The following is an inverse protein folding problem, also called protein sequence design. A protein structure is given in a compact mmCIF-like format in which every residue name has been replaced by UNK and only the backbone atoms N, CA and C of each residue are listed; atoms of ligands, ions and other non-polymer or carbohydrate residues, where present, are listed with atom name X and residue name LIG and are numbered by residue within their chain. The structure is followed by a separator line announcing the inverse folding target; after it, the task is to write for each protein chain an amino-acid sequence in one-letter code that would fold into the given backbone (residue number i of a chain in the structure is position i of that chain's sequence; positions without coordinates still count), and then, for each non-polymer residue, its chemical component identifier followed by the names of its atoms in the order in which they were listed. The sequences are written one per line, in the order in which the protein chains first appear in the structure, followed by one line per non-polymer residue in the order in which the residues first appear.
data_IF_200060956304
#
_entry.id   IF_200060956304
#
_cell.length_a   1.000
_cell.length_b   1.000
_cell.length_c   1.000
_cell.angle_alpha   90.00
_cell.angle_beta   90.00
_cell.angle_gamma   90.00
#
_symmetry.space_group_name_H-M   'P 1'
#
loop_
_entity.id
_entity.type
_entity.pdbx_description
1 polymer ?
#
# COMPACT_ATOMS: atom_id res chain seq x y z
N UNK A 1 -26.48 36.63 14.75
CA UNK A 1 -26.55 36.20 15.36
C UNK A 1 -25.31 35.74 14.16
N UNK A 2 -23.70 35.01 15.66
CA UNK A 2 -22.27 34.93 14.86
C UNK A 2 -22.24 34.47 13.98
N UNK A 3 -21.42 34.86 13.55
CA UNK A 3 -20.17 34.52 12.13
C UNK A 3 -18.95 33.77 12.39
N UNK A 4 -19.21 32.56 11.60
CA UNK A 4 -17.89 31.83 11.57
C UNK A 4 -17.46 31.25 9.81
N UNK A 5 -17.06 32.27 9.28
CA UNK A 5 -16.61 31.77 7.96
C UNK A 5 -15.39 30.87 7.97
N UNK A 6 -15.20 29.34 7.33
CA UNK A 6 -14.18 28.80 7.35
C UNK A 6 -13.86 29.14 6.06
N UNK A 7 -12.64 30.25 6.03
CA UNK A 7 -11.80 30.18 4.63
C UNK A 7 -10.25 29.95 5.35
N UNK A 8 -9.21 28.88 5.08
CA UNK A 8 -7.90 28.75 5.04
C UNK A 8 -7.72 27.21 4.43
N UNK A 9 -7.32 27.44 3.24
CA UNK A 9 -6.51 26.20 2.50
C UNK A 9 -5.22 25.83 3.52
N UNK A 10 -5.36 24.98 4.00
CA UNK A 10 -4.21 23.32 4.16
C UNK A 10 -4.69 21.86 3.79
N UNK A 11 -4.35 21.43 3.06
CA UNK A 11 -4.69 20.28 2.81
C UNK A 11 -4.23 19.37 3.22
N UNK A 12 -4.33 19.00 4.80
CA UNK A 12 -4.11 17.88 5.15
C UNK A 12 -5.43 17.38 6.38
N UNK A 13 -6.38 17.84 5.84
CA UNK A 13 -8.08 17.37 6.54
C UNK A 13 -7.74 15.75 6.24
N UNK A 14 -7.49 14.83 7.37
CA UNK A 14 -7.60 13.58 7.31
C UNK A 14 -8.75 13.11 6.18
N UNK A 15 -8.59 12.45 5.59
CA UNK A 15 -10.23 11.83 4.04
C UNK A 15 -10.65 11.15 5.25
N UNK A 16 -11.77 11.87 5.62
CA UNK A 16 -13.24 11.45 6.29
C UNK A 16 -13.63 10.96 4.81
N UNK A 17 -13.47 9.31 4.77
CA UNK A 17 -14.56 8.99 3.45
C UNK A 17 -16.42 9.47 4.62
N UNK A 18 -16.88 9.17 3.18
CA UNK A 18 -17.77 9.57 4.12
C UNK A 18 -18.93 8.04 4.44
N UNK A 19 -19.67 7.79 5.16
CA UNK A 19 -20.64 6.41 5.25
C UNK A 19 -20.57 5.43 4.25
N UNK A 20 -21.08 6.02 2.93
CA UNK A 20 -21.55 5.44 1.90
C UNK A 20 -20.08 5.01 0.78
N UNK A 21 -18.53 5.75 0.93
CA UNK A 21 -17.94 5.41 0.67
C UNK A 21 -17.62 4.16 0.92
N UNK A 22 -17.39 4.22 2.44
CA UNK A 22 -16.96 3.73 3.39
C UNK A 22 -17.56 2.25 2.95
N UNK A 23 -18.74 1.74 2.84
CA UNK A 23 -19.75 1.01 2.47
C UNK A 23 -19.61 0.56 1.21
N UNK A 24 -19.14 1.23 0.32
CA UNK A 24 -18.49 0.78 -1.09
C UNK A 24 -17.38 -0.37 -1.32
N UNK A 25 -16.74 0.36 -0.06
CA UNK A 25 -15.03 -0.03 -0.24
C UNK A 25 -14.90 -1.27 0.52
N UNK A 26 -16.06 -1.24 1.55
CA UNK A 26 -16.42 -2.72 2.33
C UNK A 26 -16.81 -3.93 1.40
N UNK A 27 -17.71 -3.25 0.65
CA UNK A 27 -18.20 -4.26 -0.56
C UNK A 27 -17.36 -4.81 -1.28
N UNK A 28 -16.24 -3.74 -2.03
CA UNK A 28 -15.24 -4.05 -3.21
C UNK A 28 -14.08 -4.90 -2.57
N UNK A 29 -13.62 -4.60 -1.01
CA UNK A 29 -13.28 -6.24 -0.26
C UNK A 29 -14.27 -7.32 -0.21
N UNK A 30 -15.33 -6.85 0.40
CA UNK A 30 -16.03 -8.54 0.27
C UNK A 30 -16.26 -9.16 -1.18
N UNK A 31 -16.27 -8.55 -2.33
CA UNK A 31 -16.26 -8.69 -3.91
C UNK A 31 -14.71 -9.76 -3.91
N UNK A 32 -13.36 -9.11 -3.41
CA UNK A 32 -11.78 -9.53 -4.09
C UNK A 32 -11.95 -10.52 -3.31
N UNK A 33 -12.66 -11.09 -1.76
CA UNK A 33 -12.35 -11.90 -1.34
C UNK A 33 -12.87 -13.24 -1.77
N UNK A 34 -14.23 -12.94 -2.28
CA UNK A 34 -15.38 -13.83 -3.34
C UNK A 34 -14.24 -13.89 -4.25
N UNK A 35 -13.30 -13.34 -5.43
CA UNK A 35 -13.02 -13.70 -6.09
C UNK A 35 -11.40 -14.46 -5.83
N UNK A 36 -10.98 -14.66 -4.90
CA UNK A 36 -9.83 -15.31 -4.34
C UNK A 36 -10.59 -16.65 -4.07
N UNK A 37 -11.24 -16.79 -3.62
CA UNK A 37 -11.87 -17.68 -3.25
C UNK A 37 -12.39 -18.53 -4.48
N UNK A 38 -12.30 -17.71 -5.66
CA UNK A 38 -13.09 -18.46 -6.96
C UNK A 38 -11.37 -18.69 -7.46
N UNK A 39 -10.83 -18.05 -7.74
CA UNK A 39 -9.32 -17.96 -8.14
C UNK A 39 -8.51 -17.60 -6.99
N UNK A 40 -7.57 -18.49 -6.33
CA UNK A 40 -7.01 -18.34 -5.38
C UNK A 40 -5.41 -18.37 -5.89
N UNK A 41 -4.95 -18.30 -6.99
CA UNK A 41 -3.59 -17.90 -8.07
C UNK A 41 -4.04 -16.34 -8.65
N UNK A 42 -4.68 -15.29 -8.53
CA UNK A 42 -4.83 -14.24 -8.89
C UNK A 42 -3.66 -13.43 -8.20
N UNK A 43 -2.36 -12.81 -8.80
CA UNK A 43 -1.97 -11.78 -8.03
C UNK A 43 -2.60 -10.60 -7.57
N UNK A 44 -2.87 -10.32 -8.88
CA UNK A 44 -4.00 -8.84 -8.80
C UNK A 44 -5.01 -8.72 -7.56
N UNK A 45 -5.72 -10.02 -7.65
CA UNK A 45 -6.57 -9.92 -6.38
C UNK A 45 -6.29 -9.92 -4.81
N UNK A 46 -5.05 -10.55 -4.97
CA UNK A 46 -4.73 -10.40 -3.19
C UNK A 46 -3.88 -8.93 -3.14
N UNK A 47 -3.41 -8.08 -4.51
CA UNK A 47 -2.85 -7.05 -4.16
C UNK A 47 -3.78 -5.68 -4.17
N UNK A 48 -4.82 -6.02 -4.75
CA UNK A 48 -6.01 -5.24 -4.69
C UNK A 48 -6.79 -5.35 -3.00
N UNK A 49 -6.88 -6.68 -2.55
CA UNK A 49 -7.48 -6.81 -1.13
C UNK A 49 -6.41 -6.38 -0.05
N UNK A 50 -5.08 -6.42 -0.36
CA UNK A 50 -3.76 -5.85 0.51
C UNK A 50 -4.39 -3.92 0.35
N UNK A 51 -4.23 -3.11 -0.41
CA UNK A 51 -4.39 -2.10 -0.67
C UNK A 51 -5.86 -1.80 0.06
N UNK A 52 -6.80 -2.32 0.13
CA UNK A 52 -8.22 -2.17 0.81
C UNK A 52 -7.96 -2.83 2.52
N UNK A 53 -7.29 -3.45 2.68
CA UNK A 53 -6.52 -3.49 4.39
C UNK A 53 -6.28 -2.34 4.51
N UNK A 54 -5.34 -1.61 4.08
CA UNK A 54 -4.64 -0.35 4.15
C UNK A 54 -5.96 0.90 4.53
N UNK A 55 -6.58 0.82 3.23
CA UNK A 55 -7.13 2.17 3.15
C UNK A 55 -8.29 2.06 4.23
N UNK A 56 -8.88 0.86 4.28
CA UNK A 56 -9.92 0.97 4.98
C UNK A 56 -10.03 0.25 6.60
N UNK A 57 -9.57 -0.39 6.72
CA UNK A 57 -9.41 -1.36 8.25
C UNK A 57 -7.86 -0.48 8.97
N UNK A 58 -6.90 0.21 8.37
CA UNK A 58 -5.72 0.47 8.47
C UNK A 58 -5.07 -1.20 9.28
N UNK A 59 -4.98 -1.78 8.52
CA UNK A 59 -5.31 -3.49 9.06
C UNK A 59 -3.53 -3.54 8.23
N UNK A 60 -2.13 -2.61 8.94
CA UNK A 60 -0.79 -3.09 8.31
C UNK A 60 -0.52 -4.45 7.76
N UNK A 61 -0.85 -5.63 8.98
CA UNK A 61 -0.64 -6.94 9.39
C UNK A 61 -0.81 -7.88 7.77
N UNK A 62 -2.19 -7.40 7.72
CA UNK A 62 -3.22 -8.28 6.68
C UNK A 62 -2.40 -7.35 5.22
N UNK A 63 -2.65 -6.13 4.97
CA UNK A 63 -2.12 -5.30 4.28
C UNK A 63 -0.72 -6.39 3.39
N UNK A 64 0.49 -6.54 4.58
CA UNK A 64 1.82 -7.44 3.86
C UNK A 64 1.12 -8.56 3.86
N UNK A 65 0.76 -9.64 4.28
CA UNK A 65 0.59 -10.62 4.20
C UNK A 65 -0.30 -10.96 2.73
N UNK A 66 -1.14 -9.93 2.22
CA UNK A 66 -1.86 -10.00 0.68
C UNK A 66 -0.71 -9.40 -0.23
N UNK A 67 0.36 -8.44 0.18
CA UNK A 67 1.67 -8.07 -1.06
C UNK A 67 2.26 -9.03 -1.14
N UNK A 68 2.65 -10.18 0.22
CA UNK A 68 3.43 -11.38 0.30
C UNK A 68 2.89 -12.13 -0.72
N UNK A 69 1.41 -12.45 -0.27
CA UNK A 69 0.88 -13.32 -1.49
C UNK A 69 0.88 -13.01 -2.89
N UNK A 70 0.53 -12.15 -3.07
CA UNK A 70 0.33 -11.32 -4.29
C UNK A 70 1.69 -11.87 -5.09
N UNK A 71 3.35 -11.50 -4.04
CA UNK A 71 4.41 -11.68 -4.82
C UNK A 71 4.74 -12.95 -4.96
N UNK A 72 4.21 -13.46 -3.81
CA UNK A 72 4.94 -15.46 -4.53
C UNK A 72 4.21 -15.83 -5.78
N UNK A 73 2.76 -15.02 -6.09
CA UNK A 73 2.16 -15.53 -7.33
C UNK A 73 3.10 -15.11 -8.33
N UNK A 74 3.38 -13.37 -8.34
CA UNK A 74 3.80 -12.91 -9.83
C UNK A 74 4.54 -11.76 -8.70
N UNK A 75 6.57 -12.38 -8.73
CA UNK A 75 7.26 -11.96 -8.15
C UNK A 75 8.12 -10.76 -8.94
N UNK A 76 7.43 -10.67 -10.01
CA UNK A 76 8.09 -9.40 -10.90
C UNK A 76 7.42 -8.07 -10.98
N UNK A 77 5.89 -8.26 -10.24
CA UNK A 77 5.23 -6.56 -10.45
C UNK A 77 6.14 -6.06 -9.27
N UNK A 78 6.78 -5.22 -10.02
CA UNK A 78 7.31 -3.80 -9.51
C UNK A 78 6.29 -3.22 -8.70
N UNK A 79 5.31 -2.83 -9.04
CA UNK A 79 4.17 -2.08 -8.14
C UNK A 79 3.93 -2.38 -6.57
N UNK A 80 3.64 -3.67 -6.77
CA UNK A 80 3.41 -4.37 -5.68
C UNK A 80 4.85 -4.54 -4.54
N UNK A 81 5.59 -4.65 -4.98
CA UNK A 81 7.53 -4.41 -5.05
C UNK A 81 7.43 -3.27 -3.92
N UNK A 82 7.16 -1.93 -4.82
CA UNK A 82 7.12 -1.13 -4.29
C UNK A 82 6.31 -0.23 -3.50
N UNK A 83 5.07 -1.29 -3.56
CA UNK A 83 3.90 -0.81 -2.53
C UNK A 83 4.37 -1.08 -0.92
N UNK A 84 5.11 -2.34 -0.93
CA UNK A 84 5.59 -3.23 0.21
C UNK A 84 7.00 -2.77 0.45
N UNK A 85 7.73 -2.23 -0.27
CA UNK A 85 8.95 -1.20 0.35
C UNK A 85 8.86 -0.34 0.90
N UNK A 86 7.84 0.77 0.09
CA UNK A 86 7.13 1.72 1.19
C UNK A 86 6.43 1.89 2.35
N UNK A 87 5.66 0.42 2.31
CA UNK A 87 5.40 0.27 3.78
C UNK A 87 6.57 -0.21 4.75
N UNK A 88 7.65 -1.25 4.25
CA UNK A 88 8.31 -1.55 5.23
C UNK A 88 9.85 -0.10 5.49
N UNK A 89 9.82 1.01 4.66
CA UNK A 89 10.59 2.29 5.29
C UNK A 89 9.44 2.60 6.33
N UNK A 90 8.26 2.82 6.06
CA UNK A 90 7.34 3.69 7.16
C UNK A 90 7.54 2.88 8.24
N UNK A 91 7.86 1.62 8.61
CA UNK A 91 8.03 1.10 9.41
C UNK A 91 9.38 0.86 10.07
N UNK A 92 10.23 1.16 9.53
CA UNK A 92 11.34 1.49 10.40
C UNK A 92 12.50 -0.13 9.42
N UNK A 93 11.63 -0.92 8.74
CA UNK A 93 12.06 -2.59 8.88
C UNK A 93 13.05 -2.53 7.36
N UNK A 94 14.47 -1.72 7.82
CA UNK A 94 14.85 -1.39 6.69
C UNK A 94 15.80 -2.27 5.87
N UNK A 95 16.01 -3.83 7.02
CA UNK A 95 16.62 -4.61 6.19
C UNK A 95 15.35 -5.35 5.30
N UNK A 96 14.49 -5.19 5.58
CA UNK A 96 13.40 -5.96 4.66
C UNK A 96 13.28 -5.24 3.07
N UNK A 97 12.91 -3.63 3.39
CA UNK A 97 13.01 -2.60 2.36
C UNK A 97 14.41 -2.54 1.07
N UNK A 98 15.38 -3.38 2.10
CA UNK A 98 16.58 -3.17 1.28
C UNK A 98 16.33 -4.55 0.38
N UNK A 99 15.98 -5.57 0.58
CA UNK A 99 15.54 -6.81 -0.18
C UNK A 99 14.87 -6.56 -1.03
N UNK A 100 13.46 -5.85 -0.84
CA UNK A 100 12.58 -5.15 -1.80
C UNK A 100 13.51 -4.30 -3.23
N UNK A 101 14.34 -3.55 -2.47
CA UNK A 101 15.11 -2.54 -3.30
C UNK A 101 16.23 -2.81 -4.22
N UNK A 102 17.08 -4.03 -3.78
CA UNK A 102 17.56 -5.10 -4.52
C UNK A 102 16.75 -5.52 -5.52
N UNK A 103 15.79 -5.97 -5.16
CA UNK A 103 14.75 -6.47 -6.33
C UNK A 103 14.88 -5.59 -7.09
N UNK A 104 13.73 -5.06 -6.97
CA UNK A 104 13.49 -3.68 -8.02
C UNK A 104 14.98 -3.60 -8.81
N UNK A 105 16.24 -3.60 -8.64
CA UNK A 105 17.08 -2.93 -9.28
C UNK A 105 17.66 -4.35 -10.07
N UNK A 106 17.39 -5.82 -9.74
CA UNK A 106 17.32 -7.09 -10.46
C UNK A 106 16.23 -6.67 -11.51
N UNK A 107 15.13 -6.33 -11.46
CA UNK A 107 14.36 -5.95 -12.31
C UNK A 107 14.33 -4.84 -13.41
N UNK A 108 15.34 -4.53 -13.13
CA UNK A 108 16.01 -3.14 -14.22
C UNK A 108 14.35 -1.91 -14.02
N UNK A 109 13.91 -2.06 -13.43
CA UNK A 109 12.45 -1.20 -12.96
C UNK A 109 13.00 0.52 -12.86
N UNK A 110 12.31 1.16 -13.58
CA UNK A 110 12.43 2.45 -13.42
C UNK A 110 12.03 3.23 -11.79
N UNK A 111 11.30 2.20 -11.32
CA UNK A 111 11.03 2.48 -9.79
C UNK A 111 11.99 2.90 -8.46
N UNK A 112 13.35 2.12 -9.22
CA UNK A 112 14.56 1.73 -8.39
C UNK A 112 15.11 2.81 -7.62
N UNK A 113 15.33 3.81 -8.63
CA UNK A 113 16.61 5.06 -8.81
C UNK A 113 15.58 5.90 -7.46
N UNK A 114 13.76 6.38 -7.44
CA UNK A 114 13.31 6.91 -6.53
C UNK A 114 13.37 6.08 -5.54
N UNK A 115 13.28 4.86 -5.37
CA UNK A 115 12.86 4.10 -3.98
C UNK A 115 14.21 4.33 -3.32
N UNK A 116 15.31 3.42 -3.84
CA UNK A 116 16.64 4.38 -3.52
C UNK A 116 16.68 5.39 -2.69
N UNK A 117 16.63 6.66 -3.79
CA UNK A 117 16.62 8.41 -2.61
C UNK A 117 15.82 7.91 -1.41
N UNK A 118 13.79 7.51 -1.18
CA UNK A 118 13.51 7.61 0.18
C UNK A 118 14.16 6.24 0.70
N UNK A 119 14.69 4.88 0.70
CA UNK A 119 15.60 4.56 1.74
C UNK A 119 16.51 4.63 2.18
N UNK A 120 17.34 5.62 1.27
CA UNK A 120 18.07 6.49 2.14
C UNK A 120 18.31 7.48 2.83
N UNK A 121 17.19 8.35 2.59
CA UNK A 121 16.73 9.05 3.83
C UNK A 121 16.38 8.61 5.27
N UNK A 122 15.38 7.76 4.91
CA UNK A 122 15.36 6.48 5.94
C UNK A 122 16.51 6.10 6.55
N UNK A 123 17.35 6.10 6.13
CA UNK A 123 18.49 5.21 6.94
C UNK A 123 19.50 6.32 7.48
N UNK A 124 19.34 7.22 6.63
CA UNK A 124 20.17 8.55 7.01
C UNK A 124 19.77 10.05 8.13
N UNK A 125 18.22 9.89 8.38
CA UNK A 125 16.97 10.28 9.05
C UNK A 125 16.72 10.03 10.38
N UNK A 126 16.98 8.90 10.57
CA UNK A 126 16.78 8.04 11.69
C UNK A 126 17.87 8.22 13.06
#
# INVERSE_FOLDING_TARGET
MIDWFYDAGTSDDPIVYDDAELESYRLARTHLQNSIRINPNDPTAHALLGNAFAEIDGDAERQLDCYCKSLALDPDDDGIVVARLGWYISNGQLNDALVDLLHLESLDSDHASPMRTHYENAVNGG
#
